data_IF_998776850743
#
_entry.id   IF_998776850743
#
_cell.length_a   1.000
_cell.length_b   1.000
_cell.length_c   1.000
_cell.angle_alpha   90.00
_cell.angle_beta   90.00
_cell.angle_gamma   90.00
#
_symmetry.space_group_name_H-M   'P 1'
#
loop_
_entity.id
_entity.type
_entity.pdbx_description
1 polymer ?
#
# COMPACT_ATOMS: atom_id res chain seq x y z
N UNK A 1 2.72 -0.12 -7.50
CA UNK A 1 1.86 -0.29 -6.72
C UNK A 1 2.25 -0.91 -5.30
N UNK A 2 3.08 -0.47 -4.30
CA UNK A 2 3.74 -0.99 -3.09
C UNK A 2 2.51 -1.78 -2.42
N UNK A 3 2.61 -2.59 -1.77
CA UNK A 3 1.85 -3.65 -0.69
C UNK A 3 2.52 -4.37 0.67
N UNK A 4 2.27 -4.32 1.63
CA UNK A 4 2.58 -5.01 2.75
C UNK A 4 1.65 -5.65 3.61
N UNK A 5 1.89 -6.61 4.05
CA UNK A 5 1.30 -7.38 4.90
C UNK A 5 1.94 -7.37 6.31
N UNK A 6 1.22 -7.15 7.33
CA UNK A 6 1.97 -7.61 8.70
C UNK A 6 0.71 -8.38 9.79
N UNK A 7 1.01 -8.72 10.69
CA UNK A 7 0.39 -9.48 11.69
C UNK A 7 0.67 -9.05 12.80
N UNK A 8 -0.60 -8.64 13.72
CA UNK A 8 -0.89 -7.99 15.06
C UNK A 8 -1.49 -8.65 15.84
N UNK A 9 -0.92 -9.02 16.94
CA UNK A 9 -1.39 -9.46 17.99
C UNK A 9 -0.79 -8.79 19.60
N UNK A 10 -1.93 -8.03 19.97
CA UNK A 10 -1.74 -7.26 20.52
C UNK A 10 -0.63 -5.87 20.82
N UNK A 11 0.42 -5.92 21.63
CA UNK A 11 1.04 -4.60 20.90
C UNK A 11 2.53 -5.00 20.48
N UNK A 12 2.20 -6.29 19.75
CA UNK A 12 3.37 -6.46 18.35
C UNK A 12 2.90 -6.54 17.20
N UNK A 13 3.65 -6.51 16.64
CA UNK A 13 3.86 -6.17 15.03
C UNK A 13 5.03 -6.80 14.25
N UNK A 14 4.30 -7.73 13.32
CA UNK A 14 5.36 -8.58 12.67
C UNK A 14 5.04 -8.73 10.64
N UNK A 15 5.98 -8.46 10.40
CA UNK A 15 6.10 -8.48 8.95
C UNK A 15 6.18 -9.84 8.12
N UNK A 16 4.79 -10.29 7.54
CA UNK A 16 4.52 -11.19 6.71
C UNK A 16 5.13 -11.26 5.76
N UNK A 17 4.83 -10.32 4.82
CA UNK A 17 5.06 -10.19 3.06
C UNK A 17 5.25 -8.92 2.80
N UNK A 18 6.15 -8.71 1.87
CA UNK A 18 5.71 -6.96 0.80
C UNK A 18 6.00 -7.46 -0.29
N UNK A 19 5.46 -6.13 -1.12
CA UNK A 19 5.83 -6.63 -2.61
C UNK A 19 5.30 -5.39 -3.95
N UNK A 20 5.56 -5.09 -4.82
CA UNK A 20 5.40 -4.23 -5.54
C UNK A 20 4.55 -4.71 -6.95
N UNK A 21 3.39 -4.32 -7.37
CA UNK A 21 2.81 -4.33 -8.49
C UNK A 21 2.79 -3.78 -9.32
N UNK A 22 3.48 -3.55 -10.56
CA UNK A 22 3.66 -2.86 -11.72
C UNK A 22 2.31 -3.47 -12.92
N UNK A 23 1.81 -1.99 -13.27
CA UNK A 23 0.88 -1.79 -14.32
C UNK A 23 2.17 -2.76 -15.76
N UNK A 24 1.02 -3.53 -16.18
CA UNK A 24 1.33 -3.70 -17.96
C UNK A 24 0.12 -3.66 -18.95
N UNK A 25 0.83 -3.34 -19.87
CA UNK A 25 -0.64 -3.11 -21.05
C UNK A 25 -0.22 -2.24 -21.71
N UNK A 26 -0.92 -1.87 -23.03
CA UNK A 26 -0.53 -0.95 -24.30
C UNK A 26 -1.67 0.12 -23.52
N UNK A 27 -2.81 0.12 -22.81
CA UNK A 27 -3.77 0.89 -22.98
C UNK A 27 -4.27 0.68 -21.42
N UNK A 28 -4.75 1.93 -20.99
CA UNK A 28 -5.23 2.09 -19.45
C UNK A 28 -6.14 0.76 -18.95
N UNK A 29 -7.02 0.66 -19.57
CA UNK A 29 -8.02 -0.82 -18.88
C UNK A 29 -6.99 -1.76 -18.75
N UNK A 30 -6.18 -2.06 -19.94
CA UNK A 30 -5.27 -3.77 -19.31
C UNK A 30 -4.30 -3.64 -18.48
N UNK A 31 -3.79 -1.85 -18.06
CA UNK A 31 -3.05 -1.76 -17.06
C UNK A 31 -3.77 -1.71 -15.67
N UNK A 32 -5.35 -1.10 -15.56
CA UNK A 32 -5.90 -1.50 -14.55
C UNK A 32 -6.44 -3.30 -14.35
N UNK A 33 -6.15 -3.76 -15.09
CA UNK A 33 -6.75 -5.11 -15.09
C UNK A 33 -5.34 -6.30 -14.81
N UNK A 34 -4.35 -5.72 -15.22
CA UNK A 34 -3.04 -5.98 -14.80
C UNK A 34 -2.90 -6.10 -13.40
N UNK A 35 -2.68 -4.67 -12.91
CA UNK A 35 -3.04 -4.22 -10.98
C UNK A 35 -4.13 -4.98 -10.35
N UNK A 36 -5.17 -5.16 -10.88
CA UNK A 36 -6.28 -6.15 -10.37
C UNK A 36 -6.13 -7.48 -10.19
N UNK A 37 -5.33 -8.13 -10.95
CA UNK A 37 -5.16 -9.54 -11.05
C UNK A 37 -3.36 -9.30 -10.14
N UNK A 38 -3.27 -9.24 -9.87
CA UNK A 38 -1.77 -8.81 -8.96
C UNK A 38 -2.38 -8.93 -7.51
N UNK A 39 -3.15 -7.71 -7.25
CA UNK A 39 -3.91 -7.37 -5.91
C UNK A 39 -4.54 -8.67 -5.79
N UNK A 40 -5.42 -9.38 -6.30
CA UNK A 40 -6.24 -10.81 -6.28
C UNK A 40 -5.41 -11.54 -6.07
N UNK A 41 -4.36 -11.95 -6.33
CA UNK A 41 -3.26 -13.01 -6.46
C UNK A 41 -2.98 -12.70 -4.43
N UNK A 42 -2.33 -11.34 -4.51
CA UNK A 42 -1.84 -11.24 -3.14
C UNK A 42 -2.79 -11.24 -2.19
N UNK A 43 -4.49 -10.52 -2.17
CA UNK A 43 -4.95 -11.11 -1.40
C UNK A 43 -5.59 -12.82 -1.22
N UNK A 44 -5.74 -13.40 -2.18
CA UNK A 44 -5.77 -14.89 -1.98
C UNK A 44 -4.68 -15.52 -1.46
N UNK A 45 -3.25 -15.17 -1.68
CA UNK A 45 -2.22 -15.82 -1.39
C UNK A 45 -1.63 -15.85 0.25
N UNK A 46 -1.81 -14.75 0.71
CA UNK A 46 -1.69 -14.08 2.02
C UNK A 46 -3.37 -14.05 3.11
N UNK A 47 -4.19 -14.55 2.48
CA UNK A 47 -5.77 -14.21 3.08
C UNK A 47 -5.63 -13.07 4.13
N UNK A 48 -5.49 -11.62 4.22
CA UNK A 48 -5.62 -10.79 5.41
C UNK A 48 -6.89 -10.71 6.03
N UNK A 49 -6.80 -10.10 6.59
CA UNK A 49 -8.74 -10.49 7.80
C UNK A 49 -8.89 -8.90 7.65
N UNK A 50 -8.37 -7.78 7.22
CA UNK A 50 -8.34 -6.24 6.98
C UNK A 50 -7.54 -5.62 6.18
N UNK A 51 -8.10 -4.66 5.56
CA UNK A 51 -7.17 -3.63 4.57
C UNK A 51 -6.81 -2.75 4.70
N UNK A 52 -6.14 -1.85 4.80
CA UNK A 52 -5.97 -0.03 4.72
C UNK A 52 -5.32 0.67 3.27
N UNK A 53 -6.07 1.33 3.06
CA UNK A 53 -5.52 1.99 1.89
C UNK A 53 -4.91 3.29 1.94
N UNK A 54 -4.02 4.24 1.43
CA UNK A 54 -3.59 5.39 1.92
C UNK A 54 -4.42 6.00 0.84
N UNK A 55 -4.74 7.26 1.17
CA UNK A 55 -5.68 8.17 0.42
C UNK A 55 -5.00 8.78 -0.57
N UNK A 56 -5.26 9.44 -1.43
CA UNK A 56 -4.76 10.30 -2.82
C UNK A 56 -5.07 11.70 -2.52
N UNK A 57 -4.87 12.36 -2.63
CA UNK A 57 -5.09 14.16 -2.67
C UNK A 57 -4.53 14.54 -4.31
N UNK A 58 -5.38 15.57 -4.52
CA UNK A 58 -5.21 16.37 -5.71
C UNK A 58 -3.73 17.15 -5.54
N UNK A 59 -2.76 16.56 -6.76
CA UNK A 59 -1.86 17.75 -6.97
C UNK A 59 -1.63 18.55 -7.98
N UNK A 60 -0.82 18.95 -8.13
CA UNK A 60 -1.19 20.09 -9.44
C UNK A 60 -0.88 19.42 -10.80
N UNK A 61 -0.71 18.03 -10.99
CA UNK A 61 -0.52 17.47 -12.04
C UNK A 61 -2.11 16.93 -12.04
N UNK A 62 -3.04 17.42 -13.11
CA UNK A 62 -4.48 16.42 -12.41
C UNK A 62 -4.37 14.98 -13.45
N UNK A 63 -3.16 15.31 -14.57
CA UNK A 63 -2.80 13.95 -15.41
C UNK A 63 -2.86 12.62 -14.27
N UNK A 64 -1.75 12.68 -13.67
CA UNK A 64 -1.38 12.32 -12.64
C UNK A 64 -2.32 11.81 -11.71
N UNK A 65 -2.68 12.67 -11.25
CA UNK A 65 -3.76 12.45 -10.05
C UNK A 65 -4.79 11.50 -10.60
N UNK A 66 -5.41 11.67 -11.83
CA UNK A 66 -6.47 10.88 -12.30
C UNK A 66 -5.84 9.43 -12.17
N UNK A 67 -4.69 9.26 -12.59
CA UNK A 67 -3.84 7.88 -13.24
C UNK A 67 -3.81 7.59 -11.27
N UNK A 68 -3.17 7.93 -10.54
CA UNK A 68 -2.95 7.21 -8.99
C UNK A 68 -4.47 7.01 -8.47
N UNK A 69 -5.67 7.93 -8.72
CA UNK A 69 -7.15 7.48 -8.56
C UNK A 69 -7.25 6.46 -8.77
N UNK A 70 -7.45 6.24 -10.11
CA UNK A 70 -7.71 4.84 -11.39
C UNK A 70 -6.72 4.20 -11.01
N UNK A 71 -5.57 3.99 -10.10
CA UNK A 71 -4.78 2.68 -9.80
C UNK A 71 -5.70 2.91 -8.04
N UNK A 72 -5.80 3.37 -7.39
CA UNK A 72 -5.99 3.48 -6.21
C UNK A 72 -7.45 2.82 -6.24
N UNK A 73 -8.36 2.69 -7.15
CA UNK A 73 -9.73 2.18 -6.98
C UNK A 73 -9.61 0.76 -7.44
N UNK A 74 -8.66 0.33 -7.86
CA UNK A 74 -8.07 -1.29 -7.66
C UNK A 74 -7.38 -1.56 -6.25
N UNK A 75 -6.67 -1.08 -5.57
CA UNK A 75 -6.39 -1.40 -4.35
C UNK A 75 -7.57 -0.99 -3.27
N UNK A 76 -8.30 -0.52 -3.22
CA UNK A 76 -9.96 -0.74 -2.39
C UNK A 76 -11.26 -1.84 -2.75
N UNK A 77 -11.28 -1.56 -4.52
CA UNK A 77 -12.34 -2.99 -5.15
C UNK A 77 -11.80 -4.59 -4.87
N UNK A 78 -10.60 -4.60 -4.56
CA UNK A 78 -9.72 -5.92 -4.44
C UNK A 78 -10.20 -6.41 -2.93
N UNK A 79 -9.72 -5.68 -2.16
CA UNK A 79 -10.00 -6.37 -0.54
C UNK A 79 -11.74 -6.10 -0.58
N UNK A 80 -12.23 -5.08 -0.77
CA UNK A 80 -13.93 -5.32 -0.58
C UNK A 80 -14.54 -6.13 -1.43
N UNK A 81 -14.12 -6.72 -2.79
CA UNK A 81 -14.40 -7.46 -3.07
C UNK A 81 -13.96 -9.19 -2.52
N UNK A 82 -13.15 -9.45 -1.64
CA UNK A 82 -12.81 -10.24 -1.01
C UNK A 82 -13.67 -10.27 0.75
N UNK A 83 -14.35 -9.01 0.73
CA UNK A 83 -15.33 -9.39 1.87
C UNK A 83 -14.39 -8.73 2.96
N UNK A 84 -13.67 -8.03 2.70
CA UNK A 84 -12.07 -7.55 3.94
C UNK A 84 -12.82 -6.27 4.38
N UNK A 85 -12.87 -5.83 5.79
CA UNK A 85 -12.99 -4.05 5.89
C UNK A 85 -12.00 -3.51 5.76
N UNK A 86 -12.09 -2.27 5.11
CA UNK A 86 -11.27 -1.30 4.40
C UNK A 86 -11.30 0.03 4.87
N UNK A 87 -9.79 0.67 5.63
CA UNK A 87 -9.93 1.40 6.16
C UNK A 87 -9.21 2.33 5.32
N UNK A 88 -9.16 3.66 5.36
CA UNK A 88 -8.49 4.60 4.63
C UNK A 88 -8.18 5.87 5.51
N UNK A 89 -6.66 6.06 5.18
CA UNK A 89 -6.05 6.75 6.10
C UNK A 89 -5.18 7.71 5.02
N UNK A 90 -5.18 9.12 5.71
CA UNK A 90 -4.29 10.22 4.75
C UNK A 90 -2.99 10.32 5.33
N UNK A 91 -2.37 9.97 4.18
CA UNK A 91 -0.61 9.96 3.93
C UNK A 91 0.55 10.93 5.22
N UNK A 92 -0.04 11.90 5.61
CA UNK A 92 0.70 12.73 6.54
C UNK A 92 0.21 12.06 8.06
N UNK A 93 -1.08 11.63 7.97
CA UNK A 93 -1.35 10.97 9.24
C UNK A 93 -0.53 9.70 9.51
N UNK A 94 -0.62 8.69 8.30
CA UNK A 94 0.23 7.40 8.49
C UNK A 94 1.27 8.42 8.94
N UNK A 95 2.43 8.88 7.74
CA UNK A 95 3.90 9.39 8.78
C UNK A 95 3.81 9.98 10.21
N UNK A 96 2.89 10.62 10.65
CA UNK A 96 2.90 11.56 11.77
C UNK A 96 2.80 10.13 13.14
N UNK A 97 2.11 9.04 12.29
CA UNK A 97 1.89 7.60 13.04
C UNK A 97 3.48 7.02 13.55
N UNK A 98 3.79 6.74 12.14
CA UNK A 98 5.19 5.98 12.00
C UNK A 98 6.50 6.50 12.59
N UNK A 99 6.53 7.73 12.13
CA UNK A 99 7.89 8.26 12.40
C UNK A 99 7.90 9.73 13.40
N UNK A 100 6.37 9.69 13.91
CA UNK A 100 6.18 11.18 14.86
C UNK A 100 6.17 12.90 13.96
N UNK A 101 6.21 12.84 12.79
CA UNK A 101 6.15 14.22 12.40
C UNK A 101 5.42 13.93 10.81
N UNK A 102 4.50 14.85 10.88
CA UNK A 102 3.75 14.30 9.08
C UNK A 102 4.40 14.86 8.02
N UNK A 103 5.66 15.34 8.05
CA UNK A 103 6.78 15.62 6.67
C UNK A 103 7.42 14.97 6.60
N UNK A 104 7.77 13.49 7.48
CA UNK A 104 9.32 12.88 7.50
C UNK A 104 9.48 12.35 5.91
N UNK A 105 10.40 12.40 5.44
CA UNK A 105 11.14 11.92 4.25
C UNK A 105 10.96 10.20 3.77
N UNK A 106 11.55 9.86 2.75
CA UNK A 106 11.60 8.24 2.16
C UNK A 106 12.31 7.38 3.01
N UNK A 107 13.83 8.16 3.70
CA UNK A 107 14.81 8.00 4.32
C UNK A 107 14.45 7.38 6.04
N UNK A 108 13.53 8.51 6.48
CA UNK A 108 13.15 8.39 8.07
C UNK A 108 12.14 7.01 7.90
N UNK A 109 10.94 7.52 6.88
CA UNK A 109 10.20 6.18 6.77
C UNK A 109 10.87 4.65 6.74
N UNK A 110 11.35 4.57 5.88
CA UNK A 110 12.39 3.21 5.46
C UNK A 110 12.87 2.98 6.80
N UNK A 111 13.81 4.05 7.48
CA UNK A 111 14.65 4.06 8.69
C UNK A 111 13.63 2.95 9.86
N UNK A 112 12.50 3.64 10.06
CA UNK A 112 11.31 4.02 11.23
C UNK A 112 10.69 2.17 10.48
N UNK A 113 10.42 2.04 9.48
CA UNK A 113 9.54 0.72 9.40
C UNK A 113 10.45 -0.47 9.36
N UNK A 114 12.23 -0.65 9.39
CA UNK A 114 13.21 -1.32 9.95
C UNK A 114 12.90 -1.58 11.42
N UNK A 115 13.00 -0.35 12.21
CA UNK A 115 13.37 -0.73 13.42
C UNK A 115 11.98 -1.01 13.89
N UNK A 116 10.71 -0.98 13.34
CA UNK A 116 9.62 -1.65 13.75
C UNK A 116 9.06 -2.78 13.40
N UNK A 117 9.96 -3.29 12.16
CA UNK A 117 9.77 -4.71 11.78
C UNK A 117 11.07 -5.39 11.58
N UNK A 118 11.70 -5.98 12.56
CA UNK A 118 12.85 -6.26 11.97
C UNK A 118 13.40 -6.99 11.26
N UNK A 119 14.16 -7.12 10.76
CA UNK A 119 14.38 -8.31 9.73
C UNK A 119 13.67 -8.09 8.73
N UNK A 120 12.85 -7.52 8.15
CA UNK A 120 12.40 -6.56 6.98
C UNK A 120 12.92 -6.57 6.20
N UNK A 121 13.37 -7.52 4.82
CA UNK A 121 13.76 -7.21 3.66
C UNK A 121 11.90 -6.56 2.71
N UNK A 122 12.62 -5.15 2.96
CA UNK A 122 11.64 -4.66 2.01
C UNK A 122 11.98 -4.20 0.23
N UNK A 123 11.11 -4.95 -0.12
CA UNK A 123 10.92 -5.04 -1.68
C UNK A 123 11.30 -3.71 -3.09
N UNK A 124 11.39 -2.54 -2.24
CA UNK A 124 11.41 -1.27 -3.06
C UNK A 124 11.26 -0.24 -2.34
N UNK A 125 11.27 1.30 -2.64
CA UNK A 125 10.42 2.07 -2.17
C UNK A 125 8.46 2.27 -1.98
N UNK A 126 8.26 1.44 -3.04
CA UNK A 126 6.76 1.73 -2.89
C UNK A 126 6.23 0.82 -1.71
N UNK A 127 6.77 -0.23 -1.63
CA UNK A 127 6.79 -1.18 -0.64
C UNK A 127 7.20 -0.70 0.44
N UNK A 128 8.32 -0.25 0.98
CA UNK A 128 8.61 0.29 2.18
C UNK A 128 7.68 1.59 2.65
N UNK A 129 7.14 2.14 1.59
CA UNK A 129 5.70 3.36 1.98
C UNK A 129 4.06 2.33 2.44
N UNK A 130 4.16 1.11 1.90
CA UNK A 130 2.91 0.32 2.02
C UNK A 130 3.12 -0.43 3.28
#
# INVERSE_FOLDING_TARGET
MGWGIIEVSGSRIAHVANGICHSSGEDLAMRLLSLYHQMTDVVSNWAPDTAAVEQTFVNKDAVATLKLGQARAVALLVPAQAGLPVAEYAPNKVKKTVVGVGHADKQQIDHMVRLQLPGVEIKGADAADA
#
